data_IF_740366511358
#
_entry.id   IF_740366511358
#
_cell.length_a   1.000
_cell.length_b   1.000
_cell.length_c   1.000
_cell.angle_alpha   90.00
_cell.angle_beta   90.00
_cell.angle_gamma   90.00
#
_symmetry.space_group_name_H-M   'P 1'
#
loop_
_entity.id
_entity.type
_entity.pdbx_description
1 polymer ?
#
# COMPACT_ATOMS: atom_id res chain seq x y z
N UNK A 1 -20.04 38.35 -18.18
CA UNK A 1 -21.26 38.47 -16.91
C UNK A 1 -21.96 37.45 -17.32
N UNK A 2 -22.12 35.98 -16.65
CA UNK A 2 -24.08 35.12 -16.60
C UNK A 2 -24.23 35.98 -15.49
N UNK A 3 -25.44 36.94 -15.61
CA UNK A 3 -26.21 37.78 -14.63
C UNK A 3 -27.78 37.60 -15.12
N UNK A 4 -28.49 37.06 -13.84
CA UNK A 4 -29.79 37.00 -14.12
C UNK A 4 -30.24 35.63 -13.59
N UNK A 5 -31.56 35.07 -13.64
CA UNK A 5 -31.96 33.32 -13.39
C UNK A 5 -31.49 32.77 -14.46
N UNK A 6 -30.62 32.57 -14.94
CA UNK A 6 -30.58 31.69 -16.56
C UNK A 6 -30.48 30.44 -16.16
N UNK A 7 -31.33 30.28 -17.18
CA UNK A 7 -31.85 28.60 -17.16
C UNK A 7 -31.26 28.19 -18.67
N UNK A 8 -30.23 27.13 -18.45
CA UNK A 8 -29.62 26.68 -19.82
C UNK A 8 -30.31 24.92 -19.52
N UNK A 9 -30.99 24.41 -20.84
CA UNK A 9 -31.59 23.37 -20.47
C UNK A 9 -31.13 22.92 -22.28
N UNK A 10 -30.86 20.73 -22.26
CA UNK A 10 -30.88 20.78 -23.80
C UNK A 10 -30.08 21.20 -24.82
N UNK A 11 -28.85 21.30 -24.06
CA UNK A 11 -27.87 22.17 -25.05
C UNK A 11 -26.70 20.61 -24.81
N UNK A 12 -26.76 20.62 -26.57
CA UNK A 12 -25.61 19.32 -27.20
C UNK A 12 -24.63 20.32 -27.78
N UNK A 13 -23.52 20.18 -27.20
CA UNK A 13 -22.03 20.67 -27.81
C UNK A 13 -21.61 19.96 -28.52
N UNK A 14 -21.52 19.82 -30.33
CA UNK A 14 -21.15 19.10 -30.78
C UNK A 14 -19.67 19.58 -31.35
N UNK A 15 -18.71 18.86 -31.57
CA UNK A 15 -17.59 19.04 -32.19
C UNK A 15 -16.25 18.54 -31.49
N UNK A 16 -15.08 18.65 -31.88
CA UNK A 16 -14.47 17.56 -31.49
C UNK A 16 -13.64 17.56 -30.21
N UNK A 17 -13.47 16.63 -29.69
CA UNK A 17 -13.37 16.55 -28.18
C UNK A 17 -12.08 17.65 -27.28
N UNK A 18 -11.80 17.87 -28.02
CA UNK A 18 -10.37 19.10 -27.25
C UNK A 18 -11.05 19.75 -27.47
N UNK A 19 -12.06 21.01 -28.61
CA UNK A 19 -12.69 22.14 -28.92
C UNK A 19 -14.16 22.09 -29.02
N UNK A 20 -14.76 21.29 -28.41
CA UNK A 20 -16.23 21.41 -27.58
C UNK A 20 -16.40 21.84 -26.42
N UNK A 21 -17.29 23.02 -26.06
CA UNK A 21 -17.88 23.63 -25.22
C UNK A 21 -18.82 24.39 -25.09
N UNK A 22 -19.40 24.60 -23.83
CA UNK A 22 -20.77 26.07 -24.04
C UNK A 22 -19.80 26.73 -24.01
N UNK A 23 -18.96 26.82 -22.97
CA UNK A 23 -18.04 28.37 -22.72
C UNK A 23 -16.73 27.96 -22.98
N UNK A 24 -16.15 29.30 -23.14
CA UNK A 24 -14.84 29.32 -23.47
C UNK A 24 -14.28 31.03 -22.68
N UNK A 25 -13.88 30.70 -21.61
CA UNK A 25 -13.22 32.06 -20.70
C UNK A 25 -11.69 31.79 -20.63
N UNK A 26 -11.21 33.06 -21.25
CA UNK A 26 -9.55 33.18 -21.53
C UNK A 26 -9.43 34.99 -20.47
N UNK A 27 -8.40 34.43 -19.44
CA UNK A 27 -7.79 35.24 -18.68
C UNK A 27 -6.51 36.16 -18.81
N UNK A 28 -6.92 37.61 -19.10
CA UNK A 28 -5.16 38.37 -19.24
C UNK A 28 -4.34 38.35 -18.33
N UNK A 29 -2.83 38.87 -17.72
CA UNK A 29 -2.15 38.72 -17.09
C UNK A 29 -2.78 39.70 -15.72
N UNK A 30 -3.03 40.63 -16.43
CA UNK A 30 -3.54 41.89 -15.10
C UNK A 30 -4.64 41.32 -14.53
N UNK A 31 -5.67 40.10 -14.72
CA UNK A 31 -6.97 39.09 -14.02
C UNK A 31 -7.74 39.66 -14.90
N UNK A 32 -8.75 38.83 -14.96
CA UNK A 32 -10.19 38.27 -15.23
C UNK A 32 -10.93 37.98 -14.46
N UNK A 33 -12.50 38.11 -13.96
CA UNK A 33 -13.60 37.35 -13.73
C UNK A 33 -14.23 37.02 -14.16
N UNK A 34 -14.50 35.71 -14.36
CA UNK A 34 -16.02 34.78 -14.96
C UNK A 34 -16.68 34.55 -13.06
N UNK A 35 -17.88 35.34 -13.71
CA UNK A 35 -19.05 34.93 -12.51
C UNK A 35 -19.96 34.79 -12.91
N UNK A 36 -20.56 33.31 -12.31
CA UNK A 36 -21.94 32.25 -12.98
C UNK A 36 -22.89 32.59 -11.60
N UNK A 37 -24.14 33.14 -11.51
CA UNK A 37 -24.88 33.52 -10.18
C UNK A 37 -26.12 33.10 -10.51
N UNK A 38 -26.97 32.48 -9.64
CA UNK A 38 -28.27 31.92 -9.65
C UNK A 38 -28.72 31.65 -11.08
N UNK A 39 -27.83 30.47 -11.53
CA UNK A 39 -27.75 29.82 -12.90
C UNK A 39 -27.94 28.05 -12.79
N UNK A 40 -29.18 27.92 -13.67
CA UNK A 40 -29.56 26.49 -14.11
C UNK A 40 -29.23 26.01 -14.90
N UNK A 41 -27.89 24.91 -14.94
CA UNK A 41 -27.72 24.21 -15.90
C UNK A 41 -28.25 22.89 -15.97
N UNK A 42 -29.02 22.58 -16.53
CA UNK A 42 -29.71 20.69 -16.70
C UNK A 42 -29.47 20.33 -18.19
N UNK A 43 -29.66 18.66 -18.04
CA UNK A 43 -29.95 17.81 -18.99
C UNK A 43 -29.02 17.90 -20.60
N UNK A 44 -27.68 18.94 -20.52
CA UNK A 44 -27.04 19.26 -21.56
C UNK A 44 -25.43 17.91 -21.74
N UNK A 45 -25.38 17.71 -23.05
CA UNK A 45 -24.31 16.60 -23.80
C UNK A 45 -22.81 17.92 -24.19
N UNK A 46 -21.91 17.19 -23.76
CA UNK A 46 -20.50 17.94 -24.56
C UNK A 46 -19.69 16.95 -25.33
N UNK A 47 -19.41 17.20 -26.36
CA UNK A 47 -18.13 16.10 -26.61
C UNK A 47 -16.61 16.62 -26.13
N UNK A 48 -16.38 17.96 -25.49
CA UNK A 48 -15.66 17.66 -24.42
C UNK A 48 -15.73 18.38 -22.97
N UNK A 49 -15.20 19.07 -22.52
CA UNK A 49 -15.18 20.28 -21.04
C UNK A 49 -16.94 20.65 -21.49
N UNK A 50 -17.51 20.99 -20.69
CA UNK A 50 -18.73 22.06 -20.54
C UNK A 50 -18.55 23.73 -20.50
N UNK A 51 -17.19 23.70 -19.83
CA UNK A 51 -16.57 25.27 -19.43
C UNK A 51 -15.35 24.95 -18.94
N UNK A 52 -14.38 25.67 -19.83
CA UNK A 52 -13.04 25.58 -20.26
C UNK A 52 -12.62 26.67 -20.06
N UNK A 53 -11.90 27.21 -18.38
CA UNK A 53 -11.04 28.42 -18.37
C UNK A 53 -9.30 28.14 -18.51
N UNK A 54 -9.26 29.09 -19.24
CA UNK A 54 -7.88 29.37 -19.62
C UNK A 54 -7.03 30.93 -19.57
N UNK A 55 -6.20 31.24 -19.30
CA UNK A 55 -5.44 32.65 -19.38
C UNK A 55 -4.49 32.23 -18.27
N UNK A 56 -3.80 33.48 -17.80
CA UNK A 56 -2.77 33.37 -16.87
C UNK A 56 -3.05 33.95 -15.20
N UNK A 57 -4.55 34.63 -15.12
CA UNK A 57 -4.65 35.05 -13.91
C UNK A 57 -6.12 34.99 -13.65
N UNK A 58 -6.77 34.18 -13.30
CA UNK A 58 -8.38 33.98 -13.54
C UNK A 58 -8.97 34.07 -11.92
N UNK A 59 -9.79 34.69 -12.04
CA UNK A 59 -10.99 34.90 -10.88
C UNK A 59 -12.01 34.28 -10.81
N UNK A 60 -12.85 32.76 -10.34
CA UNK A 60 -14.18 32.01 -11.08
C UNK A 60 -14.85 31.92 -9.79
N UNK A 61 -16.00 32.71 -9.81
CA UNK A 61 -17.12 33.00 -8.96
C UNK A 61 -17.93 32.28 -8.92
N UNK A 62 -18.68 30.64 -8.62
CA UNK A 62 -19.94 30.46 -8.69
C UNK A 62 -20.73 30.08 -7.63
N UNK A 63 -22.06 31.07 -7.57
CA UNK A 63 -22.80 31.16 -6.47
C UNK A 63 -24.07 30.56 -6.72
N UNK A 64 -25.14 30.45 -5.69
CA UNK A 64 -26.56 29.67 -6.08
C UNK A 64 -26.51 29.06 -7.71
N UNK A 65 -25.58 28.15 -7.48
CA UNK A 65 -26.18 27.31 -8.71
C UNK A 65 -26.48 26.18 -8.57
N UNK A 66 -26.97 25.48 -9.89
CA UNK A 66 -27.27 24.26 -9.79
C UNK A 66 -27.03 23.39 -11.46
N UNK A 67 -25.98 22.73 -11.47
CA UNK A 67 -25.56 21.72 -12.46
C UNK A 67 -26.07 20.45 -12.16
N UNK A 68 -26.80 19.80 -13.12
CA UNK A 68 -27.74 18.62 -13.24
C UNK A 68 -27.52 17.70 -14.44
N UNK A 69 -27.45 16.47 -14.64
CA UNK A 69 -27.73 15.72 -15.44
C UNK A 69 -27.15 16.02 -16.57
N UNK A 70 -25.43 16.67 -16.80
CA UNK A 70 -24.28 16.68 -17.43
C UNK A 70 -23.29 16.00 -17.92
N UNK A 71 -23.86 14.88 -19.17
CA UNK A 71 -22.76 14.27 -19.65
C UNK A 71 -21.60 14.65 -20.49
N UNK A 72 -20.57 15.02 -20.57
CA UNK A 72 -19.30 15.62 -20.71
C UNK A 72 -17.93 14.25 -21.59
N UNK A 73 -17.53 14.53 -22.45
CA UNK A 73 -16.62 13.70 -22.59
C UNK A 73 -14.86 14.63 -22.40
N UNK A 74 -15.23 14.62 -21.11
CA UNK A 74 -14.25 15.62 -20.44
C UNK A 74 -14.57 16.18 -18.76
N UNK A 75 -14.01 17.02 -18.22
CA UNK A 75 -14.68 17.39 -17.03
C UNK A 75 -15.87 18.47 -17.13
N UNK A 76 -16.96 18.43 -16.37
CA UNK A 76 -18.18 19.58 -16.92
C UNK A 76 -17.20 20.76 -16.66
N UNK A 77 -15.91 21.27 -15.63
CA UNK A 77 -15.57 22.36 -15.35
C UNK A 77 -14.03 21.80 -15.89
N UNK A 78 -13.26 22.38 -16.29
CA UNK A 78 -12.01 22.40 -16.88
C UNK A 78 -11.40 23.70 -16.99
N UNK A 79 -10.43 23.64 -15.49
CA UNK A 79 -9.86 25.44 -15.18
C UNK A 79 -8.41 24.77 -15.49
N UNK A 80 -7.43 25.06 -16.30
CA UNK A 80 -6.55 25.56 -17.12
C UNK A 80 -5.25 26.76 -17.19
N UNK A 81 -6.25 27.56 -16.10
CA UNK A 81 -5.44 28.99 -16.05
C UNK A 81 -4.03 28.83 -15.26
N UNK A 82 -3.19 28.93 -15.53
CA UNK A 82 -1.93 29.47 -14.83
C UNK A 82 -2.34 29.63 -13.07
N UNK A 83 -2.59 30.75 -13.02
CA UNK A 83 -2.79 31.14 -11.66
C UNK A 83 -4.76 31.39 -11.55
N UNK A 84 -5.42 31.28 -10.75
CA UNK A 84 -6.92 31.07 -10.18
C UNK A 84 -7.74 30.81 -9.09
N UNK A 85 -7.98 31.57 -8.65
CA UNK A 85 -8.84 32.17 -7.33
C UNK A 85 -9.79 31.45 -7.72
N UNK A 86 -10.48 30.20 -7.00
CA UNK A 86 -11.92 29.88 -7.17
C UNK A 86 -12.99 29.60 -6.00
N UNK A 87 -14.19 30.34 -6.46
CA UNK A 87 -14.63 30.44 -4.94
C UNK A 87 -16.51 29.22 -5.78
N UNK A 88 -16.85 28.95 -4.68
CA UNK A 88 -18.17 28.12 -5.06
C UNK A 88 -18.61 27.99 -3.52
N UNK A 89 -19.96 28.74 -3.46
CA UNK A 89 -20.66 28.65 -2.89
C UNK A 89 -22.31 28.47 -2.88
N UNK A 90 -22.74 27.87 -2.38
CA UNK A 90 -24.42 27.43 -2.57
C UNK A 90 -24.58 26.94 -3.73
N UNK A 91 -23.74 25.84 -4.30
CA UNK A 91 -23.64 24.71 -5.20
C UNK A 91 -24.29 23.84 -5.72
N UNK A 92 -25.03 23.30 -5.82
CA UNK A 92 -25.49 21.95 -6.30
C UNK A 92 -25.27 21.68 -7.85
N UNK A 93 -24.40 20.48 -7.39
CA UNK A 93 -23.80 19.77 -8.56
C UNK A 93 -23.92 18.36 -8.48
N UNK A 94 -24.81 17.64 -9.17
CA UNK A 94 -25.27 16.39 -9.06
C UNK A 94 -25.86 15.76 -10.42
N UNK A 95 -25.77 14.24 -10.41
CA UNK A 95 -26.32 13.36 -11.43
C UNK A 95 -24.72 13.46 -12.86
N UNK A 96 -23.95 14.18 -12.58
CA UNK A 96 -22.95 14.63 -13.85
C UNK A 96 -22.07 13.11 -14.11
N UNK A 97 -21.90 13.44 -15.07
CA UNK A 97 -21.09 12.58 -15.59
C UNK A 97 -19.62 12.65 -16.97
N UNK A 98 -18.00 12.74 -16.17
CA UNK A 98 -17.39 12.57 -17.18
C UNK A 98 -17.24 11.12 -17.92
N UNK A 99 -17.69 10.99 -19.26
CA UNK A 99 -17.22 9.82 -19.77
C UNK A 99 -15.97 9.59 -19.97
N UNK A 100 -14.67 10.56 -19.91
CA UNK A 100 -13.52 10.59 -20.23
C UNK A 100 -12.40 9.90 -19.30
N UNK A 101 -12.00 8.43 -20.28
CA UNK A 101 -11.19 7.32 -19.30
C UNK A 101 -9.65 8.08 -18.51
N UNK A 102 -9.66 9.45 -19.77
CA UNK A 102 -8.32 10.21 -19.46
C UNK A 102 -8.36 11.38 -18.81
N UNK A 103 -9.56 11.64 -18.71
CA UNK A 103 -9.69 13.31 -17.99
C UNK A 103 -10.22 13.00 -16.94
N UNK A 104 -9.47 12.84 -15.61
CA UNK A 104 -10.22 13.13 -14.26
C UNK A 104 -11.16 14.45 -13.89
N UNK A 105 -12.23 14.35 -12.94
CA UNK A 105 -13.07 15.55 -12.19
C UNK A 105 -14.26 15.81 -12.80
N UNK A 106 -15.03 16.05 -12.05
CA UNK A 106 -16.50 16.43 -12.71
C UNK A 106 -15.63 18.14 -12.94
N UNK A 107 -15.49 18.48 -11.47
CA UNK A 107 -14.39 19.84 -11.70
C UNK A 107 -13.01 19.59 -11.94
N UNK A 108 -12.23 19.80 -12.98
CA UNK A 108 -10.77 19.94 -12.77
C UNK A 108 -10.06 21.11 -12.77
N UNK A 109 -8.90 20.91 -11.85
CA UNK A 109 -8.11 22.18 -11.63
C UNK A 109 -6.44 21.96 -11.95
N UNK A 110 -5.91 22.52 -12.34
CA UNK A 110 -4.23 22.65 -12.44
C UNK A 110 -3.57 23.73 -12.55
N UNK A 111 -2.22 23.56 -12.42
CA UNK A 111 -1.18 25.22 -11.83
C UNK A 111 -1.64 25.37 -10.47
N UNK A 112 -1.59 27.02 -10.61
CA UNK A 112 -1.66 27.00 -9.23
C UNK A 112 -3.44 27.59 -8.57
N UNK A 113 -3.50 27.08 -7.59
CA UNK A 113 -4.89 26.65 -7.21
C UNK A 113 -5.32 27.53 -6.07
N UNK A 114 -6.40 28.46 -5.52
CA UNK A 114 -6.67 28.47 -4.66
C UNK A 114 -8.69 28.94 -4.72
N UNK A 115 -9.07 27.59 -3.62
CA UNK A 115 -9.85 27.24 -4.19
C UNK A 115 -10.92 27.24 -2.79
N UNK A 116 -12.01 27.48 -2.47
CA UNK A 116 -13.02 28.55 -1.29
C UNK A 116 -14.26 27.30 -1.57
N UNK A 117 -14.92 26.51 -1.46
CA UNK A 117 -15.86 25.91 -1.35
C UNK A 117 -17.08 25.69 -0.09
N UNK A 118 -18.16 26.29 -0.15
CA UNK A 118 -18.74 26.70 1.28
C UNK A 118 -20.35 25.81 0.68
N UNK A 119 -21.22 25.55 1.71
CA UNK A 119 -22.41 25.75 2.03
C UNK A 119 -23.07 24.76 0.47
N UNK A 120 -22.40 23.79 -0.10
CA UNK A 120 -22.46 23.27 -1.46
C UNK A 120 -22.69 21.39 -1.72
N UNK A 121 -23.17 21.31 -2.62
CA UNK A 121 -23.67 19.81 -2.16
C UNK A 121 -23.26 18.94 -3.96
N UNK A 122 -22.23 17.64 -3.36
CA UNK A 122 -21.96 17.16 -5.10
C UNK A 122 -22.31 15.79 -5.06
N UNK A 123 -23.49 15.54 -5.26
CA UNK A 123 -24.18 14.35 -5.22
C UNK A 123 -24.20 13.38 -6.54
N UNK A 124 -23.92 11.92 -6.50
CA UNK A 124 -24.20 11.04 -7.64
C UNK A 124 -23.50 11.42 -8.73
N UNK A 125 -21.95 12.11 -8.50
CA UNK A 125 -21.21 12.52 -9.75
C UNK A 125 -20.65 11.34 -10.24
N UNK A 126 -20.39 10.74 -11.84
CA UNK A 126 -19.47 9.81 -12.19
C UNK A 126 -18.11 10.42 -12.71
N UNK A 127 -17.12 9.99 -12.61
CA UNK A 127 -16.49 10.00 -13.57
C UNK A 127 -15.49 8.83 -13.77
N UNK A 128 -15.55 8.63 -15.19
CA UNK A 128 -14.65 7.31 -15.70
C UNK A 128 -13.25 7.10 -14.86
N UNK A 129 -12.42 8.74 -15.07
CA UNK A 129 -11.00 8.56 -14.42
C UNK A 129 -11.48 8.32 -13.05
N UNK A 130 -10.43 9.50 -12.22
CA UNK A 130 -10.32 9.82 -10.71
C UNK A 130 -10.99 11.08 -10.36
N UNK A 131 -11.36 11.39 -9.05
CA UNK A 131 -12.28 12.59 -8.54
C UNK A 131 -13.23 12.51 -8.65
N UNK A 132 -14.55 11.38 -8.26
CA UNK A 132 -15.95 11.73 -8.93
C UNK A 132 -16.61 12.99 -8.90
N UNK A 133 -15.89 14.19 -7.73
CA UNK A 133 -16.31 15.55 -7.99
C UNK A 133 -15.19 16.35 -8.54
N UNK A 134 -14.26 16.65 -7.20
CA UNK A 134 -13.23 17.18 -7.73
C UNK A 134 -11.64 16.54 -7.98
N UNK A 135 -11.12 17.15 -8.71
CA UNK A 135 -9.73 16.89 -9.17
C UNK A 135 -8.67 17.87 -9.38
N UNK A 136 -7.29 17.53 -8.75
CA UNK A 136 -6.46 18.17 -9.02
C UNK A 136 -5.17 17.50 -9.21
N UNK A 137 -4.60 18.29 -10.15
CA UNK A 137 -3.30 17.41 -11.03
C UNK A 137 -2.00 18.51 -11.04
N UNK A 138 -1.39 18.38 -11.74
CA UNK A 138 -0.01 19.42 -12.02
C UNK A 138 -0.15 20.69 -10.83
N UNK A 139 -0.52 20.22 -9.69
CA UNK A 139 -0.85 22.16 -9.05
C UNK A 139 0.71 21.95 -8.24
N UNK A 140 1.53 23.08 -8.86
CA UNK A 140 2.66 23.79 -8.27
C UNK A 140 2.32 24.17 -6.80
N UNK A 141 1.36 24.56 -6.80
CA UNK A 141 0.73 25.49 -5.93
C UNK A 141 -0.78 25.22 -5.61
N UNK A 142 -1.12 24.62 -4.30
CA UNK A 142 -2.82 24.37 -3.80
C UNK A 142 -3.37 24.86 -2.45
N UNK A 143 -4.00 25.49 -2.52
CA UNK A 143 -4.75 25.81 -1.17
C UNK A 143 -5.97 25.60 -1.56
N UNK A 144 -6.73 24.66 -0.89
CA UNK A 144 -8.38 24.32 -0.86
C UNK A 144 -8.82 24.28 0.94
N UNK A 145 -9.67 25.10 0.68
CA UNK A 145 -10.81 25.53 2.02
C UNK A 145 -12.29 24.69 1.79
N UNK A 146 -12.59 23.44 1.89
CA UNK A 146 -13.81 23.03 1.98
C UNK A 146 -14.70 23.05 3.18
N UNK A 147 -16.30 23.56 3.54
CA UNK A 147 -16.64 24.04 4.57
C UNK A 147 -18.19 23.84 4.84
N UNK A 148 -18.59 23.37 5.13
CA UNK A 148 -20.11 23.10 5.84
C UNK A 148 -20.78 22.54 4.26
N UNK A 149 -19.92 21.43 3.93
CA UNK A 149 -20.45 20.77 2.61
C UNK A 149 -20.82 19.38 2.49
N UNK A 150 -21.49 18.99 1.19
CA UNK A 150 -22.06 17.53 1.86
C UNK A 150 -21.50 17.05 0.03
N UNK A 151 -20.62 15.79 -0.11
CA UNK A 151 -20.46 14.80 -0.81
C UNK A 151 -21.00 13.41 -0.63
N UNK A 152 -22.13 12.99 -1.56
CA UNK A 152 -22.81 11.50 -1.44
C UNK A 152 -22.69 11.07 -2.71
N UNK A 153 -22.36 9.61 -2.74
CA UNK A 153 -22.66 8.62 -3.85
C UNK A 153 -21.43 9.41 -5.18
N UNK A 154 -20.45 10.09 -4.89
CA UNK A 154 -19.66 10.21 -5.78
C UNK A 154 -18.72 9.09 -6.41
N UNK A 155 -18.16 9.14 -7.75
CA UNK A 155 -17.55 7.80 -8.02
C UNK A 155 -16.29 8.03 -8.98
N UNK A 156 -15.22 7.09 -8.45
CA UNK A 156 -14.78 7.80 -9.71
C UNK A 156 -13.34 6.23 -9.14
N UNK A 157 -12.09 6.28 -10.10
CA UNK A 157 -10.91 5.38 -10.21
C UNK A 157 -10.39 5.24 -8.35
N UNK A 158 -10.06 6.65 -8.16
CA UNK A 158 -8.85 6.76 -7.00
C UNK A 158 -10.05 8.24 -6.59
N UNK A 159 -9.96 8.34 -5.40
CA UNK A 159 -10.96 9.36 -4.64
C UNK A 159 -12.35 9.63 -5.53
N UNK A 160 -13.64 8.84 -4.98
CA UNK A 160 -14.90 8.67 -5.03
C UNK A 160 -15.69 10.34 -5.13
N UNK A 161 -14.66 11.15 -4.01
CA UNK A 161 -14.96 12.29 -4.42
C UNK A 161 -14.27 13.51 -4.73
N UNK A 162 -13.23 13.06 -4.22
CA UNK A 162 -12.02 14.40 -4.40
C UNK A 162 -10.73 13.52 -4.81
N UNK A 163 -9.96 13.69 -5.84
CA UNK A 163 -8.94 13.01 -5.82
C UNK A 163 -7.58 14.35 -6.14
N UNK A 164 -6.53 14.18 -5.96
CA UNK A 164 -5.66 15.18 -5.51
C UNK A 164 -3.80 14.24 -6.00
N UNK A 165 -3.30 14.46 -6.97
CA UNK A 165 -2.09 14.23 -7.27
C UNK A 165 -1.39 15.19 -7.59
N UNK A 166 -0.41 15.79 -6.80
CA UNK A 166 0.33 17.10 -7.32
C UNK A 166 1.50 17.25 -6.96
N UNK A 167 2.88 17.09 -7.63
CA UNK A 167 4.24 17.10 -6.82
C UNK A 167 4.49 18.83 -6.54
N UNK A 168 5.23 18.81 -5.29
CA UNK A 168 5.34 20.04 -5.04
C UNK A 168 6.50 20.49 -4.96
N UNK A 169 7.10 21.75 -5.80
CA UNK A 169 8.48 21.62 -5.69
C UNK A 169 9.04 22.87 -5.05
N UNK A 170 8.65 23.61 -4.00
CA UNK A 170 8.81 24.26 -3.16
C UNK A 170 7.83 23.79 -1.73
N UNK A 171 9.05 24.02 -0.31
CA UNK A 171 8.33 24.45 1.19
C UNK A 171 7.33 25.18 1.24
N UNK A 172 5.79 25.38 0.56
CA UNK A 172 5.27 26.07 0.59
C UNK A 172 4.02 25.26 1.30
N UNK A 173 3.48 26.07 2.64
CA UNK A 173 2.35 25.35 3.27
C UNK A 173 1.48 25.15 2.44
N UNK A 174 0.88 24.43 1.95
CA UNK A 174 -0.30 23.72 1.16
C UNK A 174 -1.51 23.98 2.06
N UNK A 175 -2.35 24.03 2.22
CA UNK A 175 -3.36 24.29 2.82
C UNK A 175 -4.40 23.47 2.06
N UNK A 176 -4.76 22.07 2.54
CA UNK A 176 -5.61 21.30 2.05
C UNK A 176 -6.77 21.22 3.70
N UNK A 177 -7.65 21.97 3.92
CA UNK A 177 -8.71 21.61 5.11
C UNK A 177 -9.75 21.54 4.60
N UNK A 178 -10.65 20.84 5.49
CA UNK A 178 -11.86 20.66 5.45
C UNK A 178 -12.68 20.13 6.76
N UNK A 179 -13.76 21.80 6.60
CA UNK A 179 -14.59 21.59 7.95
C UNK A 179 -16.16 21.36 7.39
N UNK A 180 -16.57 20.90 8.60
CA UNK A 180 -18.35 20.68 9.20
C UNK A 180 -18.54 20.06 7.95
N UNK A 181 -17.72 19.35 7.36
CA UNK A 181 -18.45 18.77 6.14
C UNK A 181 -18.50 16.84 5.72
N UNK A 182 -19.44 16.94 5.42
CA UNK A 182 -19.90 15.13 5.06
C UNK A 182 -19.53 14.28 4.16
N UNK A 183 -18.51 13.10 4.18
CA UNK A 183 -18.87 12.78 2.98
C UNK A 183 -18.91 10.98 3.12
N UNK A 184 -19.84 11.10 2.22
CA UNK A 184 -21.19 9.20 2.59
C UNK A 184 -21.37 8.82 1.31
N UNK A 185 -21.39 7.51 1.46
CA UNK A 185 -21.51 6.41 0.17
C UNK A 185 -21.25 6.92 -1.00
N UNK A 186 -19.65 7.90 -1.09
CA UNK A 186 -18.84 7.58 -2.25
C UNK A 186 -17.69 6.36 -1.96
N UNK A 187 -17.44 6.21 -3.49
CA UNK A 187 -16.83 5.02 -4.06
C UNK A 187 -15.46 5.11 -4.87
N UNK A 188 -14.76 4.53 -4.82
CA UNK A 188 -13.26 4.51 -5.48
C UNK A 188 -12.97 3.08 -5.96
N UNK A 189 -13.00 2.90 -7.03
CA UNK A 189 -12.26 1.74 -8.08
C UNK A 189 -11.28 0.78 -6.62
N UNK A 190 -10.35 1.96 -6.57
CA UNK A 190 -8.51 1.65 -6.06
C UNK A 190 -8.78 2.22 -4.74
N UNK A 191 -8.25 3.57 -4.97
CA UNK A 191 -7.77 4.12 -3.81
C UNK A 191 -8.74 5.23 -2.97
N UNK A 192 -9.08 5.10 -1.79
CA UNK A 192 -9.75 6.50 -1.42
C UNK A 192 -11.00 6.62 -1.56
N UNK A 193 -11.99 6.17 -1.20
CA UNK A 193 -13.04 5.65 -1.29
C UNK A 193 -14.14 7.13 -1.80
N UNK A 194 -13.32 8.35 -0.36
CA UNK A 194 -14.11 9.88 -0.33
C UNK A 194 -12.83 10.79 -0.84
N UNK A 195 -11.99 10.20 -0.45
CA UNK A 195 -10.54 11.33 -0.73
C UNK A 195 -9.63 10.40 -1.26
N UNK A 196 -8.66 10.69 -2.46
CA UNK A 196 -7.25 10.32 -2.19
C UNK A 196 -6.42 11.30 -2.49
N UNK A 197 -5.38 11.25 -1.83
CA UNK A 197 -4.31 12.70 -1.66
C UNK A 197 -3.02 11.69 -1.94
N UNK A 198 -1.66 12.20 -2.73
CA UNK A 198 -0.76 11.99 -3.28
C UNK A 198 -0.02 13.15 -3.62
N UNK A 199 0.47 13.83 -2.21
CA UNK A 199 0.90 15.38 -2.29
C UNK A 199 1.92 15.38 -1.13
N UNK A 200 2.82 15.73 -1.50
CA UNK A 200 3.78 15.96 -0.35
C UNK A 200 3.44 16.88 0.68
N UNK A 201 3.74 16.93 2.06
CA UNK A 201 3.70 17.60 3.09
C UNK A 201 2.23 17.79 3.21
N UNK A 202 1.03 17.25 2.82
CA UNK A 202 -0.02 17.23 3.16
C UNK A 202 -0.56 17.13 4.53
N UNK A 203 -0.69 18.18 5.01
CA UNK A 203 -1.22 18.34 6.45
C UNK A 203 -2.78 17.92 6.86
N UNK A 204 -2.89 16.57 7.52
CA UNK A 204 -4.26 16.15 8.33
C UNK A 204 -4.65 16.73 9.26
N UNK A 205 -3.75 17.73 9.99
CA UNK A 205 -4.56 18.50 11.08
C UNK A 205 -5.40 19.27 10.62
N UNK A 206 -5.79 19.81 9.03
CA UNK A 206 -6.84 20.68 9.08
C UNK A 206 -8.22 20.42 8.21
N UNK A 207 -8.57 18.69 8.75
CA UNK A 207 -9.75 18.18 8.26
C UNK A 207 -10.20 18.36 9.79
N UNK A 208 -11.58 18.54 10.13
CA UNK A 208 -11.91 18.86 11.39
C UNK A 208 -13.36 18.60 11.46
N UNK A 209 -14.13 18.90 12.29
CA UNK A 209 -15.70 17.97 12.67
C UNK A 209 -16.65 17.22 11.05
N UNK A 210 -15.48 16.52 10.58
CA UNK A 210 -15.96 15.87 9.32
C UNK A 210 -16.46 14.46 9.63
N UNK A 211 -17.33 14.03 8.96
CA UNK A 211 -18.07 12.96 9.19
C UNK A 211 -17.72 12.09 7.85
N UNK A 212 -17.36 11.12 7.96
CA UNK A 212 -17.16 9.76 6.42
C UNK A 212 -17.92 8.63 7.01
N UNK A 213 -18.93 8.27 6.20
CA UNK A 213 -20.12 7.70 6.40
C UNK A 213 -19.93 6.65 5.13
N UNK A 214 -20.34 5.23 5.26
CA UNK A 214 -20.06 4.06 4.18
C UNK A 214 -19.49 4.22 3.07
N UNK A 215 -18.37 5.01 3.04
CA UNK A 215 -17.46 5.09 1.94
C UNK A 215 -16.98 3.90 1.69
N UNK A 216 -16.56 3.40 0.31
CA UNK A 216 -15.93 2.06 -0.16
C UNK A 216 -14.85 2.47 -0.98
N UNK A 217 -13.43 2.08 -0.71
CA UNK A 217 -12.56 1.34 -1.89
C UNK A 217 -11.74 0.20 -1.93
N UNK A 218 -10.92 -0.22 -2.83
CA UNK A 218 -10.01 -1.45 -2.69
C UNK A 218 -9.03 -1.21 -1.39
N UNK A 219 -8.31 -0.04 -0.97
CA UNK A 219 -8.28 0.59 -0.21
C UNK A 219 -8.22 1.89 0.43
N UNK A 220 -8.54 2.14 1.78
CA UNK A 220 -8.97 3.50 2.31
C UNK A 220 -10.00 3.78 2.07
N UNK A 221 -10.76 2.88 2.70
CA UNK A 221 -12.22 2.87 2.60
C UNK A 221 -12.88 4.55 2.74
N UNK A 222 -12.56 5.34 3.43
CA UNK A 222 -12.59 6.69 3.24
C UNK A 222 -11.48 7.60 2.89
N UNK A 223 -10.43 7.31 3.33
CA UNK A 223 -8.80 8.22 3.10
C UNK A 223 -7.86 7.35 2.79
N UNK A 224 -7.50 7.67 1.42
CA UNK A 224 -6.00 7.01 1.23
C UNK A 224 -5.14 8.20 0.81
N UNK A 225 -4.00 7.73 1.54
CA UNK A 225 -2.64 8.88 1.44
C UNK A 225 -1.24 7.96 1.05
N UNK A 226 -0.90 8.56 -0.27
CA UNK A 226 0.37 7.96 -0.81
C UNK A 226 1.19 9.02 -0.58
N UNK A 227 1.51 9.27 1.04
CA UNK A 227 2.97 10.17 1.47
C UNK A 227 3.16 9.43 2.86
N UNK A 228 4.43 9.54 3.49
CA UNK A 228 4.81 9.09 4.62
C UNK A 228 4.83 10.30 5.85
N UNK A 229 4.95 11.59 5.22
CA UNK A 229 4.89 12.51 6.04
C UNK A 229 3.46 12.94 6.95
N UNK A 230 2.86 12.01 7.51
CA UNK A 230 1.23 12.85 7.49
C UNK A 230 1.57 12.69 9.10
N UNK A 231 0.85 13.94 9.90
CA UNK A 231 0.77 13.61 11.18
C UNK A 231 -0.49 13.68 11.32
N UNK A 232 -1.08 12.38 11.63
CA UNK A 232 -2.53 12.37 11.93
C UNK A 232 -2.36 13.13 13.48
N UNK A 233 -3.58 14.48 13.75
CA UNK A 233 -3.47 14.93 14.71
C UNK A 233 -4.63 14.02 15.99
N UNK A 234 -4.35 13.14 17.06
CA UNK A 234 -5.54 12.21 17.75
C UNK A 234 -6.66 13.95 18.46
N UNK A 235 -6.62 14.31 17.94
CA UNK A 235 -7.70 15.86 18.41
C UNK A 235 -8.26 16.51 17.25
N UNK A 236 -8.34 15.77 16.76
CA UNK A 236 -9.56 15.66 15.20
C UNK A 236 -10.96 14.91 15.55
N UNK A 237 -11.94 15.98 15.66
CA UNK A 237 -13.38 15.54 15.65
C UNK A 237 -14.01 15.02 14.57
N UNK A 238 -13.27 14.03 13.73
CA UNK A 238 -14.08 13.46 13.12
C UNK A 238 -14.55 12.18 13.17
N UNK A 239 -15.63 11.97 12.64
CA UNK A 239 -16.47 10.90 12.82
C UNK A 239 -16.14 9.97 11.26
N UNK A 240 -15.68 8.60 11.53
CA UNK A 240 -16.22 7.46 10.89
C UNK A 240 -16.62 6.35 10.95
N UNK A 241 -17.57 6.17 10.09
CA UNK A 241 -18.50 4.65 10.44
C UNK A 241 -18.77 4.06 9.12
N UNK A 242 -19.01 3.22 9.61
CA UNK A 242 -19.26 1.93 8.71
C UNK A 242 -18.55 2.21 6.98
N UNK A 243 -16.97 2.85 6.98
CA UNK A 243 -16.36 2.71 5.95
C UNK A 243 -15.70 1.03 5.30
N UNK A 244 -15.87 1.25 4.67
CA UNK A 244 -14.80 -0.61 3.79
C UNK A 244 -14.05 -0.30 2.82
N UNK A 245 -12.72 -1.56 3.20
CA UNK A 245 -11.82 -1.74 2.24
C UNK A 245 -11.82 -2.65 1.88
N UNK A 246 -11.53 -3.49 0.81
CA UNK A 246 -11.15 -4.58 0.58
C UNK A 246 -9.97 -5.32 0.79
N UNK A 247 -8.93 -4.33 0.68
CA UNK A 247 -7.66 -5.04 1.51
C UNK A 247 -7.23 -4.62 2.17
N UNK A 248 -7.33 -3.25 2.76
CA UNK A 248 -6.73 -2.48 4.06
C UNK A 248 -7.31 -0.95 4.21
N UNK A 249 -7.16 -0.82 5.67
CA UNK A 249 -7.51 0.34 6.04
C UNK A 249 -9.33 0.95 5.76
N UNK A 250 -10.00 0.45 6.30
CA UNK A 250 -11.55 0.71 6.34
C UNK A 250 -11.73 2.68 6.14
N UNK A 251 -11.08 2.72 6.97
CA UNK A 251 -11.20 4.78 7.34
C UNK A 251 -10.22 5.07 6.75
N UNK A 252 -8.43 4.60 7.12
CA UNK A 252 -7.32 5.41 6.25
C UNK A 252 -6.10 4.59 5.81
N UNK A 253 -6.10 4.48 4.51
CA UNK A 253 -4.84 3.57 4.28
C UNK A 253 -3.62 4.65 3.61
N UNK A 254 -2.58 3.89 3.55
CA UNK A 254 -1.32 4.65 2.59
C UNK A 254 -0.80 2.99 1.49
N UNK A 255 -0.07 3.16 0.81
CA UNK A 255 0.61 2.38 0.52
C UNK A 255 1.90 1.70 1.45
N UNK A 256 1.97 0.20 1.16
CA UNK A 256 2.70 -0.19 1.65
C UNK A 256 3.93 0.22 2.45
N UNK A 257 4.83 0.32 3.80
CA UNK A 257 4.88 1.17 4.11
C UNK A 257 5.92 0.49 5.40
N UNK A 258 5.78 -0.69 6.14
CA UNK A 258 6.78 -1.84 6.39
C UNK A 258 6.21 -2.74 7.01
N UNK A 259 7.67 -3.49 6.93
CA UNK A 259 7.86 -5.13 7.24
C UNK A 259 8.17 -5.73 8.66
N UNK A 260 7.06 -6.14 9.56
CA UNK A 260 7.90 -7.09 10.64
C UNK A 260 7.69 -8.30 10.29
N UNK A 261 8.51 -9.16 11.51
CA UNK A 261 8.71 -10.39 11.66
C UNK A 261 8.09 -10.87 13.20
N UNK A 262 7.19 -10.99 12.95
CA UNK A 262 6.14 -11.50 14.01
C UNK A 262 6.07 -12.97 14.50
N UNK A 263 6.86 -13.98 14.40
CA UNK A 263 7.80 -15.20 14.78
C UNK A 263 8.10 -14.50 16.15
N UNK A 264 8.06 -15.54 17.21
CA UNK A 264 8.48 -15.45 18.55
C UNK A 264 9.78 -16.29 18.64
N UNK A 265 10.89 -15.24 19.19
CA UNK A 265 12.02 -15.50 18.81
C UNK A 265 13.15 -16.14 20.02
N UNK A 266 11.89 -16.80 21.00
CA UNK A 266 12.59 -17.02 22.33
C UNK A 266 14.17 -17.68 22.43
N UNK A 267 14.41 -18.65 20.69
CA UNK A 267 15.45 -19.16 21.19
C UNK A 267 15.83 -18.98 19.56
N UNK A 268 17.55 -18.33 18.94
CA UNK A 268 17.90 -18.17 18.20
C UNK A 268 18.84 -19.19 17.57
N UNK A 269 19.07 -20.16 18.33
CA UNK A 269 20.01 -21.39 18.59
C UNK A 269 19.54 -22.45 17.41
N UNK A 270 19.96 -22.73 16.31
CA UNK A 270 19.81 -23.85 15.55
C UNK A 270 21.02 -24.49 15.29
N UNK A 271 20.47 -25.98 14.76
CA UNK A 271 21.88 -26.80 14.54
C UNK A 271 21.84 -26.76 12.75
N UNK A 272 22.98 -26.96 12.44
CA UNK A 272 22.94 -26.99 10.95
C UNK A 272 22.33 -27.57 9.82
N UNK A 273 21.19 -27.09 9.22
CA UNK A 273 20.36 -27.74 8.56
C UNK A 273 18.67 -28.02 9.12
N UNK A 274 18.96 -27.26 9.88
CA UNK A 274 17.60 -27.78 11.15
C UNK A 274 16.77 -26.64 10.67
N UNK A 275 14.90 -26.47 10.38
CA UNK A 275 14.07 -25.77 9.88
C UNK A 275 13.96 -24.59 10.83
N UNK A 276 14.00 -23.52 10.31
CA UNK A 276 13.52 -22.35 11.12
C UNK A 276 12.64 -21.58 10.91
N UNK A 277 11.13 -21.82 10.95
CA UNK A 277 9.98 -21.31 10.67
C UNK A 277 10.22 -19.24 10.92
N UNK A 278 9.92 -18.63 10.11
CA UNK A 278 10.21 -17.33 10.21
C UNK A 278 8.98 -16.52 9.25
N UNK A 279 8.34 -15.78 9.84
CA UNK A 279 6.72 -15.15 9.32
C UNK A 279 7.09 -13.66 9.83
N UNK A 280 6.46 -13.00 8.29
CA UNK A 280 6.58 -11.87 8.46
C UNK A 280 5.23 -11.09 7.82
N UNK A 281 4.72 -9.67 8.17
CA UNK A 281 3.89 -9.47 8.03
C UNK A 281 3.49 -7.83 7.02
N UNK A 282 3.16 -7.85 6.09
CA UNK A 282 3.36 -6.52 5.65
C UNK A 282 2.13 -5.72 5.86
N UNK A 283 2.71 -4.23 6.70
CA UNK A 283 1.83 -3.15 6.98
C UNK A 283 1.60 -1.74 6.16
N UNK A 284 0.42 -0.86 6.05
CA UNK A 284 0.84 0.12 5.37
C UNK A 284 1.48 1.14 6.87
N UNK A 285 1.10 2.38 6.12
CA UNK A 285 1.86 3.26 7.42
C UNK A 285 1.02 3.78 9.00
N UNK A 286 -0.14 3.17 8.81
CA UNK A 286 -1.08 3.41 9.98
C UNK A 286 -1.28 1.79 10.91
N UNK A 287 -0.36 0.67 9.96
CA UNK A 287 -0.21 -0.15 10.74
C UNK A 287 -1.61 -1.42 9.90
N UNK A 288 -1.99 -1.20 9.31
CA UNK A 288 -3.09 -1.57 8.41
C UNK A 288 -2.45 -2.99 7.75
N UNK A 289 -3.04 -4.11 8.52
CA UNK A 289 -2.18 -5.56 7.30
C UNK A 289 -2.70 -5.45 5.78
N UNK A 290 -1.70 -4.95 5.34
CA UNK A 290 -2.06 -4.87 3.27
C UNK A 290 -2.37 -6.90 2.60
N UNK A 291 -3.67 -6.40 2.42
CA UNK A 291 -4.21 -7.62 1.93
C UNK A 291 -4.37 -7.52 0.41
N UNK A 292 -3.45 -7.76 -0.64
CA UNK A 292 -3.29 -7.22 -1.72
C UNK A 292 -4.28 -8.25 -2.64
N UNK A 293 -5.17 -8.28 -2.62
CA UNK A 293 -6.24 -10.13 -3.60
C UNK A 293 -6.00 -9.08 -5.29
N UNK A 294 -6.28 -8.04 -5.35
CA UNK A 294 -6.39 -7.62 -7.02
C UNK A 294 -4.86 -7.24 -7.45
N UNK A 295 -3.67 -7.27 -6.78
CA UNK A 295 -1.76 -7.25 -6.93
C UNK A 295 -2.08 -5.76 -7.58
N UNK A 296 -2.57 -4.98 -6.89
CA UNK A 296 -2.24 -3.46 -7.37
C UNK A 296 -0.96 -3.20 -6.71
N UNK A 297 -0.24 -3.53 -5.38
CA UNK A 297 0.82 -3.41 -5.13
C UNK A 297 1.76 -4.08 -5.42
N UNK A 298 1.73 -5.58 -6.46
CA UNK A 298 3.05 -5.70 -7.53
C UNK A 298 3.31 -7.42 -6.79
N UNK A 299 3.92 -8.35 -7.47
CA UNK A 299 4.65 -9.40 -6.21
C UNK A 299 5.82 -8.66 -5.24
N UNK A 300 4.94 -8.68 -4.16
CA UNK A 300 6.24 -8.43 -3.59
C UNK A 300 7.25 -9.66 -3.10
N UNK A 301 8.22 -9.73 -3.30
CA UNK A 301 9.21 -11.34 -2.52
C UNK A 301 10.59 -11.00 -1.75
N UNK A 302 10.17 -11.23 -0.63
CA UNK A 302 10.89 -11.09 0.58
C UNK A 302 12.00 -12.30 0.47
N UNK A 303 13.18 -11.95 0.70
CA UNK A 303 14.47 -12.46 0.21
C UNK A 303 15.37 -12.56 2.04
N UNK A 304 15.83 -13.37 2.52
CA UNK A 304 16.92 -13.39 3.25
C UNK A 304 18.17 -13.44 2.30
N UNK A 305 19.13 -12.08 2.86
CA UNK A 305 20.76 -12.19 1.70
C UNK A 305 21.43 -12.31 2.41
N UNK A 306 23.12 -12.37 2.08
CA UNK A 306 24.35 -13.03 2.36
C UNK A 306 25.02 -11.21 2.18
N UNK A 307 25.16 -10.54 3.36
CA UNK A 307 25.71 -9.48 3.23
C UNK A 307 27.77 -9.19 2.77
N UNK A 308 27.87 -10.73 2.91
CA UNK A 308 29.78 -11.02 2.61
C UNK A 308 30.05 -10.49 1.54
N UNK A 309 29.21 -10.53 0.74
CA UNK A 309 29.72 -10.19 -0.58
C UNK A 309 29.70 -8.63 -1.21
N UNK A 310 29.44 -7.76 -0.50
CA UNK A 310 29.34 -6.39 -0.52
C UNK A 310 30.39 -5.63 -0.59
N UNK A 311 31.64 -6.48 -0.22
CA UNK A 311 33.15 -5.84 -0.32
C UNK A 311 33.73 -5.79 -1.69
N UNK A 312 33.11 -6.18 -2.79
CA UNK A 312 33.82 -6.03 -3.82
C UNK A 312 32.48 -5.48 -4.83
N UNK A 313 32.75 -3.80 -5.33
CA UNK A 313 32.21 -3.18 -6.20
C UNK A 313 32.63 -1.86 -5.84
N UNK A 314 34.11 -1.86 -5.14
CA UNK A 314 34.18 0.32 -5.25
C UNK A 314 35.57 -0.33 -5.43
N UNK A 315 36.39 -0.38 -6.31
CA UNK A 315 37.58 -0.35 -7.25
C UNK A 315 38.02 -1.31 -8.30
N UNK A 316 37.70 -0.72 -9.68
CA UNK A 316 37.69 -1.13 -10.98
C UNK A 316 37.87 0.24 -12.00
N UNK A 317 39.60 0.80 -11.29
CA UNK A 317 40.01 1.12 -12.40
C UNK A 317 41.39 0.47 -13.04
N UNK A 318 41.30 0.54 -14.11
CA UNK A 318 42.45 -0.64 -14.86
C UNK A 318 43.31 -1.66 -14.57
N UNK A 319 43.07 -2.45 -15.78
CA UNK A 319 43.89 -3.56 -16.24
C UNK A 319 44.37 -4.61 -15.81
N UNK A 320 44.02 -5.46 -16.93
CA UNK A 320 45.62 -6.52 -17.25
C UNK A 320 44.92 -8.02 -16.36
N UNK A 321 44.66 -9.06 -16.87
CA UNK A 321 44.87 -10.47 -16.78
C UNK A 321 45.87 -10.79 -16.06
N UNK A 322 45.48 -11.52 -14.91
CA UNK A 322 45.43 -13.05 -14.74
C UNK A 322 44.84 -13.96 -14.23
N UNK A 323 44.22 -14.98 -14.67
CA UNK A 323 43.97 -16.09 -13.60
C UNK A 323 44.27 -16.48 -12.75
N UNK A 324 43.00 -16.21 -11.47
CA UNK A 324 42.79 -16.95 -10.30
C UNK A 324 42.36 -16.58 -9.39
N UNK A 325 41.44 -16.51 -9.63
CA UNK A 325 39.88 -16.08 -8.89
C UNK A 325 39.90 -17.63 -7.70
N UNK A 326 40.41 -17.55 -6.80
CA UNK A 326 40.53 -18.43 -5.81
C UNK A 326 38.82 -18.42 -5.64
N UNK A 327 37.86 -19.04 -5.98
CA UNK A 327 36.65 -19.30 -5.17
C UNK A 327 36.44 -19.22 -3.29
N UNK A 328 36.15 -18.01 -3.20
CA UNK A 328 36.28 -18.21 -1.31
C UNK A 328 35.55 -18.82 -1.11
N UNK A 329 35.44 -19.74 -0.29
CA UNK A 329 35.12 -21.01 0.25
C UNK A 329 33.87 -20.49 1.36
N UNK A 330 32.45 -20.77 0.30
CA UNK A 330 31.20 -20.41 1.03
C UNK A 330 31.43 -20.92 2.54
N UNK A 331 31.13 -20.28 3.26
CA UNK A 331 31.09 -20.79 4.93
C UNK A 331 29.86 -21.24 5.52
N UNK A 332 28.66 -20.65 4.69
CA UNK A 332 27.01 -20.96 4.74
C UNK A 332 26.37 -20.74 3.52
N UNK A 333 25.45 -21.26 3.51
CA UNK A 333 24.33 -21.30 2.51
C UNK A 333 23.13 -21.53 3.08
N UNK A 334 21.89 -20.97 2.36
CA UNK A 334 20.59 -20.65 2.86
C UNK A 334 20.11 -21.12 2.19
N UNK A 335 18.45 -22.25 2.44
CA UNK A 335 17.36 -22.54 1.32
C UNK A 335 16.37 -22.31 1.72
N UNK A 336 15.18 -22.35 0.85
CA UNK A 336 14.05 -21.98 1.29
C UNK A 336 14.04 -20.18 1.86
N UNK A 337 14.61 -19.30 1.33
CA UNK A 337 15.42 -18.05 1.87
C UNK A 337 14.24 -17.19 1.13
N UNK A 338 13.66 -17.23 0.56
CA UNK A 338 12.82 -16.80 -0.04
C UNK A 338 10.88 -17.04 0.09
N UNK A 339 10.25 -15.75 0.39
CA UNK A 339 8.82 -16.23 0.51
C UNK A 339 8.23 -15.00 -0.30
N UNK A 340 6.43 -15.28 -0.71
CA UNK A 340 6.06 -13.46 -1.31
C UNK A 340 5.06 -13.62 -0.50
N UNK A 341 4.80 -12.36 -0.39
CA UNK A 341 3.24 -11.55 0.45
C UNK A 341 2.35 -12.08 0.07
N UNK A 342 1.40 -12.66 0.91
CA UNK A 342 0.10 -13.60 0.57
C UNK A 342 -0.63 -13.10 1.60
N UNK A 343 -1.96 -12.20 1.15
CA UNK A 343 -3.10 -11.65 2.57
C UNK A 343 -2.02 -11.31 3.69
N UNK A 344 -1.60 -10.16 3.15
CA UNK A 344 -0.12 -9.92 3.87
C UNK A 344 0.95 -10.41 4.99
N UNK A 345 0.58 -11.64 4.54
CA UNK A 345 1.94 -12.28 5.21
C UNK A 345 2.78 -13.12 4.26
N UNK A 346 4.10 -13.32 4.77
CA UNK A 346 5.47 -13.86 3.96
C UNK A 346 5.84 -14.95 4.62
N UNK A 347 5.55 -16.72 4.89
CA UNK A 347 5.81 -17.42 5.36
C UNK A 347 7.17 -18.40 5.00
N UNK A 348 8.47 -18.06 5.51
CA UNK A 348 9.67 -18.81 5.45
C UNK A 348 9.66 -20.20 5.96
N UNK A 349 8.56 -21.18 5.86
CA UNK A 349 8.38 -22.32 6.62
C UNK A 349 9.74 -23.66 6.60
N UNK A 350 10.37 -23.67 5.52
CA UNK A 350 11.64 -24.50 5.10
C UNK A 350 13.16 -23.41 5.26
N UNK A 351 12.85 -22.61 5.96
CA UNK A 351 14.77 -21.87 5.87
C UNK A 351 15.26 -22.56 6.94
N UNK A 352 16.34 -23.06 6.12
CA UNK A 352 17.44 -23.87 6.21
C UNK A 352 18.45 -23.14 6.37
N UNK A 353 19.51 -22.82 7.27
CA UNK A 353 21.32 -22.53 7.20
C UNK A 353 21.97 -23.57 7.24
N UNK A 354 22.72 -24.31 6.33
CA UNK A 354 23.85 -24.97 6.30
C UNK A 354 24.88 -24.09 6.39
N UNK A 355 26.09 -24.78 7.35
CA UNK A 355 27.25 -24.07 7.62
C UNK A 355 28.64 -25.35 7.09
N UNK A 356 29.74 -24.50 7.12
CA UNK A 356 30.82 -25.41 7.70
C UNK A 356 31.71 -25.82 8.54
N UNK A 357 31.31 -24.81 9.31
CA UNK A 357 31.80 -24.39 11.30
C UNK A 357 30.47 -23.51 11.80
N UNK A 358 30.39 -24.26 13.12
CA UNK A 358 29.62 -23.48 13.97
C UNK A 358 29.53 -21.67 13.80
N UNK A 359 28.82 -20.96 13.39
CA UNK A 359 29.00 -19.51 13.42
C UNK A 359 27.72 -18.87 13.77
N UNK A 360 28.10 -17.60 13.99
CA UNK A 360 26.92 -17.10 14.61
C UNK A 360 26.21 -15.80 13.09
N UNK A 361 25.34 -15.69 12.58
CA UNK A 361 25.06 -15.10 11.47
C UNK A 361 23.93 -13.51 11.79
N UNK A 362 24.48 -12.82 11.29
CA UNK A 362 23.00 -11.38 11.31
C UNK A 362 22.67 -11.60 10.02
N UNK A 363 20.96 -12.44 10.06
CA UNK A 363 20.43 -12.37 8.79
C UNK A 363 19.76 -11.02 8.40
N UNK A 364 20.71 -11.01 7.05
CA UNK A 364 19.54 -9.30 6.54
C UNK A 364 18.98 -9.68 5.77
N UNK A 365 17.27 -8.85 5.48
CA UNK A 365 16.45 -8.83 4.41
C UNK A 365 16.41 -7.80 3.75
N UNK A 366 16.06 -8.60 2.15
CA UNK A 366 15.92 -7.63 1.49
C UNK A 366 14.62 -7.70 0.15
N UNK A 367 13.93 -6.76 0.15
CA UNK A 367 12.62 -6.99 -1.28
C UNK A 367 13.43 -6.84 -2.67
N UNK A 368 12.84 -8.07 -3.44
CA UNK A 368 12.94 -8.02 -4.77
C UNK A 368 11.60 -7.62 -5.45
N UNK A 369 11.52 -6.48 -6.16
CA UNK A 369 10.21 -5.69 -6.26
C UNK A 369 11.07 -5.45 -7.53
N UNK A 370 9.64 -5.37 -8.61
CA UNK A 370 9.85 -5.07 -10.01
C UNK A 370 9.44 -3.73 -10.08
N UNK A 371 9.18 -2.86 -9.20
CA UNK A 371 9.09 -1.67 -9.36
C UNK A 371 9.08 -1.17 -8.34
N UNK A 372 9.34 0.81 -8.19
CA UNK A 372 9.62 1.97 -7.84
C UNK A 372 9.29 1.94 -5.88
N UNK A 373 8.49 0.51 -5.72
CA UNK A 373 8.20 0.84 -3.78
C UNK A 373 9.09 0.13 -3.21
N UNK A 374 10.59 -0.21 -3.95
CA UNK A 374 11.99 -0.66 -3.09
C UNK A 374 12.48 0.22 -2.13
N UNK A 375 12.17 1.05 -2.35
CA UNK A 375 12.98 2.17 -1.38
C UNK A 375 11.94 2.93 -0.31
N UNK A 376 10.84 2.18 -0.17
CA UNK A 376 9.52 3.15 0.63
C UNK A 376 9.34 2.30 2.06
N UNK A 377 9.66 0.51 1.63
CA UNK A 377 9.44 0.09 2.63
C UNK A 377 10.46 -0.34 3.92
N UNK A 378 10.08 0.13 4.96
CA UNK A 378 10.85 0.00 5.99
C UNK A 378 11.25 -1.55 6.64
N UNK A 379 11.99 -2.42 6.59
CA UNK A 379 12.36 -3.34 7.24
C UNK A 379 12.20 -3.07 9.22
N UNK A 380 11.91 -3.14 9.61
CA UNK A 380 11.91 -3.17 11.42
C UNK A 380 12.63 -4.51 12.26
N UNK A 381 12.71 -4.96 11.00
CA UNK A 381 13.64 -5.92 11.94
C UNK A 381 15.07 -6.46 11.41
N UNK A 382 15.34 -4.55 11.75
CA UNK A 382 17.39 -4.57 12.01
C UNK A 382 18.24 -5.44 12.68
N UNK A 383 18.74 -6.80 11.92
CA UNK A 383 19.96 -7.42 12.20
C UNK A 383 19.51 -8.62 13.46
N UNK A 384 18.49 -9.80 13.09
CA UNK A 384 18.10 -10.92 13.42
C UNK A 384 19.29 -11.74 13.53
N UNK A 385 19.85 -11.71 14.62
CA UNK A 385 21.11 -12.91 14.61
C UNK A 385 21.02 -14.52 15.21
N UNK A 386 21.01 -15.38 14.68
CA UNK A 386 20.92 -16.52 14.29
C UNK A 386 22.36 -17.14 15.14
N UNK A 387 22.40 -18.20 16.00
CA UNK A 387 23.41 -18.92 15.98
C UNK A 387 23.44 -20.27 15.54
N UNK A 388 23.69 -20.23 14.87
CA UNK A 388 24.31 -22.65 13.94
C UNK A 388 25.14 -22.88 14.67
N UNK A 389 24.79 -24.03 15.79
CA UNK A 389 25.70 -24.96 16.50
C UNK A 389 25.91 -26.03 15.52
N UNK A 390 27.05 -27.00 16.29
CA UNK A 390 27.56 -28.11 15.85
C UNK A 390 26.14 -29.09 15.97
N UNK A 391 25.98 -30.56 15.36
CA UNK A 391 24.81 -31.45 15.44
C UNK A 391 25.00 -31.74 17.09
N UNK A 392 23.99 -31.95 17.47
CA UNK A 392 23.99 -32.68 19.01
C UNK A 392 24.44 -33.74 19.23
N UNK A 393 24.50 -34.28 20.22
CA UNK A 393 25.18 -35.48 20.56
C UNK A 393 24.76 -36.69 19.60
N UNK A 394 23.49 -37.18 19.75
CA UNK A 394 22.32 -38.19 19.33
C UNK A 394 22.08 -37.87 17.79
N UNK A 395 22.70 -36.93 17.09
CA UNK A 395 22.34 -35.81 16.03
C UNK A 395 23.67 -36.73 15.05
N UNK A 396 22.95 -37.50 13.95
CA UNK A 396 23.68 -37.65 12.22
C UNK A 396 24.75 -36.29 12.18
N UNK A 397 25.51 -36.25 11.86
CA UNK A 397 27.00 -34.81 10.91
C UNK A 397 26.55 -35.26 9.80
N UNK A 398 26.02 -34.92 8.60
CA UNK A 398 26.09 -35.34 7.24
C UNK A 398 26.70 -34.52 6.33
N UNK A 399 27.46 -34.66 5.11
CA UNK A 399 27.75 -34.01 4.12
C UNK A 399 26.80 -33.18 3.34
N UNK A 400 26.86 -32.49 2.97
CA UNK A 400 25.66 -31.47 2.35
C UNK A 400 26.07 -31.10 1.25
N UNK A 401 27.09 -30.27 0.32
CA UNK A 401 27.93 -29.95 -0.47
C UNK A 401 29.02 -28.74 -0.40
N UNK A 402 30.13 -29.44 -0.93
CA UNK A 402 31.63 -29.22 -0.43
C UNK A 402 31.94 -29.36 0.97
N UNK A 403 32.44 -28.44 1.59
CA UNK A 403 32.59 -28.61 2.97
C UNK A 403 31.48 -28.13 3.81
N UNK A 404 30.30 -27.69 3.56
CA UNK A 404 28.88 -28.07 4.26
C UNK A 404 28.43 -28.60 4.89
N UNK A 405 27.71 -29.20 6.28
CA UNK A 405 27.06 -30.26 6.84
C UNK A 405 25.67 -29.92 7.05
N UNK A 406 25.26 -30.63 7.74
CA UNK A 406 23.60 -30.73 8.00
C UNK A 406 23.60 -31.32 9.42
N UNK A 407 22.76 -31.40 10.38
CA UNK A 407 22.52 -32.04 11.34
C UNK A 407 20.92 -33.19 11.03
N UNK A 408 21.05 -34.50 11.49
CA UNK A 408 19.77 -35.18 11.16
C UNK A 408 19.66 -35.73 12.55
N UNK A 409 18.38 -35.70 12.95
CA UNK A 409 17.96 -36.72 13.85
C UNK A 409 17.84 -38.48 13.61
N UNK A 410 17.91 -39.12 14.37
CA UNK A 410 18.12 -40.48 13.86
C UNK A 410 16.76 -40.94 13.82
N UNK A 411 16.80 -41.64 12.30
CA UNK A 411 15.27 -42.37 12.07
C UNK A 411 15.21 -43.91 12.26
N UNK A 412 14.27 -43.98 12.85
CA UNK A 412 13.55 -45.16 13.57
C UNK A 412 12.32 -45.68 12.50
N UNK A 413 12.40 -47.32 12.67
CA UNK A 413 11.10 -47.98 12.12
C UNK A 413 10.02 -47.34 12.55
N UNK A 414 8.93 -47.54 11.56
CA UNK A 414 7.24 -46.40 11.92
C UNK A 414 6.71 -47.13 13.38
N UNK A 415 6.93 -48.78 13.70
CA UNK A 415 6.89 -49.41 14.76
C UNK A 415 7.33 -48.64 15.80
N UNK A 416 8.30 -47.46 16.00
CA UNK A 416 8.59 -47.10 16.89
C UNK A 416 7.60 -46.00 17.36
N UNK A 417 6.95 -45.85 18.61
CA UNK A 417 6.00 -44.91 18.99
C UNK A 417 6.77 -43.96 19.58
N UNK A 418 7.46 -42.99 18.61
CA UNK A 418 7.78 -41.14 19.29
C UNK A 418 6.74 -40.66 18.88
N UNK A 419 6.21 -40.23 18.19
CA UNK A 419 4.87 -39.75 17.58
C UNK A 419 3.69 -39.43 19.08
N UNK A 420 4.02 -40.43 19.67
CA UNK A 420 2.68 -40.95 20.80
C UNK A 420 3.32 -40.37 22.05
N UNK A 421 4.67 -40.03 22.20
CA UNK A 421 5.32 -39.75 23.47
C UNK A 421 5.82 -41.10 24.33
N UNK A 422 6.12 -42.36 23.36
CA UNK A 422 6.51 -43.20 24.60
C UNK A 422 7.66 -43.92 24.13
N UNK A 423 8.65 -43.64 23.43
CA UNK A 423 10.01 -43.97 22.89
C UNK A 423 10.57 -42.62 22.49
N UNK A 424 11.92 -42.81 22.21
CA UNK A 424 12.85 -41.92 21.27
C UNK A 424 14.12 -42.98 20.52
N UNK A 425 14.24 -42.32 19.66
CA UNK A 425 15.53 -42.98 18.52
C UNK A 425 16.47 -42.28 19.10
N UNK A 426 17.50 -43.10 19.24
CA UNK A 426 19.03 -42.77 19.19
C UNK A 426 19.68 -42.96 18.45
N UNK A 427 20.89 -42.50 17.85
CA UNK A 427 22.22 -43.53 17.22
C UNK A 427 22.73 -43.89 18.10
N UNK A 428 23.37 -45.22 17.45
CA UNK A 428 23.77 -46.60 17.93
C UNK A 428 25.25 -46.27 16.99
N UNK A 429 25.60 -46.04 16.23
CA UNK A 429 26.81 -46.13 15.32
C UNK A 429 27.30 -44.63 15.00
N UNK A 430 29.07 -44.44 15.14
CA UNK A 430 29.22 -43.19 14.44
C UNK A 430 29.41 -42.84 12.95
N UNK A 431 28.53 -43.83 12.39
CA UNK A 431 28.32 -44.20 10.88
C UNK A 431 28.38 -42.89 10.12
N UNK A 432 28.85 -42.40 9.03
CA UNK A 432 28.32 -41.49 8.38
C UNK A 432 27.08 -41.42 7.44
N UNK A 433 25.86 -42.34 7.91
CA UNK A 433 25.01 -42.71 7.25
C UNK A 433 23.50 -43.11 7.89
N UNK A 434 22.41 -42.00 8.18
CA UNK A 434 21.36 -42.36 8.89
C UNK A 434 20.31 -43.38 8.06
N UNK A 435 20.70 -44.67 8.98
CA UNK A 435 19.69 -45.44 8.62
C UNK A 435 18.90 -45.96 9.74
N UNK A 436 17.76 -46.57 9.09
CA UNK A 436 16.65 -47.42 10.42
C UNK A 436 17.60 -48.60 11.15
N UNK A 437 18.46 -49.49 10.42
CA UNK A 437 19.65 -50.56 10.75
C UNK A 437 20.57 -49.90 11.96
N UNK A 438 20.93 -48.62 11.48
CA UNK A 438 22.04 -48.10 12.62
C UNK A 438 21.29 -47.35 13.91
N UNK A 439 20.05 -47.18 13.83
CA UNK A 439 19.31 -46.39 15.10
C UNK A 439 18.53 -47.44 16.20
N UNK A 440 17.98 -47.04 17.25
CA UNK A 440 17.47 -47.81 18.21
C UNK A 440 16.08 -47.01 18.93
N UNK A 441 15.50 -47.82 18.80
CA UNK A 441 13.76 -47.41 19.25
C UNK A 441 14.40 -47.81 21.29
N UNK A 442 13.94 -46.84 21.66
CA UNK A 442 14.35 -46.44 23.28
C UNK A 442 13.26 -45.92 23.91
N UNK A 443 12.17 -46.87 24.79
CA UNK A 443 11.39 -46.22 25.21
C UNK A 443 11.68 -45.62 26.72
N UNK A 444 10.64 -44.60 26.43
CA UNK A 444 10.66 -43.67 27.73
C UNK A 444 10.48 -43.69 29.04
N UNK A 445 10.31 -43.19 30.31
CA UNK A 445 9.92 -44.23 31.44
C UNK A 445 8.72 -44.06 31.88
N UNK A 446 8.72 -45.17 32.42
CA UNK A 446 6.62 -45.20 32.17
C UNK A 446 6.58 -46.21 31.01
N UNK A 447 7.35 -47.02 30.33
CA UNK A 447 7.09 -47.62 29.18
C UNK A 447 7.83 -48.90 28.77
N UNK A 448 7.80 -50.22 28.12
CA UNK A 448 8.52 -51.26 28.12
C UNK A 448 8.35 -52.34 27.28
N UNK A 449 8.87 -53.28 27.04
CA UNK A 449 8.44 -54.20 25.71
C UNK A 449 8.78 -53.65 24.09
N UNK A 450 8.52 -54.53 23.78
CA UNK A 450 8.35 -54.70 22.13
C UNK A 450 7.67 -53.75 21.78
N UNK A 451 8.59 -52.32 20.96
CA UNK A 451 8.03 -51.47 20.19
C UNK A 451 7.44 -50.10 21.79
N UNK A 452 7.44 -50.13 22.64
CA UNK A 452 7.16 -49.78 24.28
C UNK A 452 5.93 -49.39 24.26
N UNK A 453 4.86 -50.60 23.77
CA UNK A 453 3.10 -50.70 24.27
C UNK A 453 3.24 -50.68 25.45
N UNK A 454 3.69 -51.66 26.21
CA UNK A 454 3.39 -51.98 27.56
C UNK A 454 3.75 -50.58 28.42
N UNK A 455 2.81 -50.41 29.31
CA UNK A 455 2.97 -49.62 30.64
C UNK A 455 3.89 -50.37 31.73
N UNK A 456 4.86 -49.31 32.26
CA UNK A 456 5.70 -49.90 33.54
C UNK A 456 4.95 -49.59 33.98
N UNK A 457 4.12 -50.86 34.78
CA UNK A 457 3.84 -50.22 36.09
C UNK A 457 4.52 -50.92 37.46
N UNK A 458 5.59 -50.08 38.10
CA UNK A 458 6.63 -50.46 39.27
C UNK A 458 5.11 -49.98 40.26
N UNK A 459 5.46 -51.51 40.76
CA UNK A 459 4.49 -51.55 41.91
C UNK A 459 5.20 -50.41 43.47
N UNK A 460 4.56 -49.67 43.25
CA UNK A 460 5.01 -48.95 44.74
C UNK A 460 4.90 -49.82 45.73
N UNK A 461 5.86 -50.35 46.21
CA UNK A 461 5.95 -51.47 47.58
C UNK A 461 6.51 -50.64 48.87
#
# INVERSE_FOLDING_TARGET
MIQNMNLIINIICNGDSEDSSLIRFESLKNGNTMKIYNTTINDCISNGAFLRIYGENTNLAYENISFSNITSFGSLISNKSIKSNVYINNANIFNNTNMNIRKCGIIKNINEVNMRVTNSKFYANSVKNSGGSFCFIDNNKLNVTIESSYFRNNNGINGGAIYINSEILEKQNKIFSIKDTIFTDNEAKNMGGAIYVSCNELNFKNIENTTFLYNSAYAGGAIYINNTNIILSQENKNTFINNTAESHGNNYASNPYKITLITDLNDLTITSGESKYLKFQLLDYFNNTVKDFSKLYSNLILQVINNNNNNKNNNNNNNNNNNNLYQKDIDYKFLGNKCFFSQGYCDLNNFKIYVSNPISINLSFALESYNQHKDIINMETQNLKINVSNCKENQYKLKFHKNLFYCEDPVCSNDCPINEGKASCQKISNDKKNSISNNLCICLPGWIGEHCRNKNFINMK
#
